data_IF_700927199362
#
_entry.id   IF_700927199362
#
_cell.length_a   1.000
_cell.length_b   1.000
_cell.length_c   1.000
_cell.angle_alpha   90.00
_cell.angle_beta   90.00
_cell.angle_gamma   90.00
#
_symmetry.space_group_name_H-M   'P 1'
#
loop_
_entity.id
_entity.type
_entity.pdbx_description
1 polymer ?
#
# COMPACT_ATOMS: atom_id res chain seq x y z
N UNK A 1 -28.82 37.75 29.95
CA UNK A 1 -29.42 36.98 28.44
C UNK A 1 -30.57 36.05 27.82
N UNK A 2 -30.87 36.40 27.08
CA UNK A 2 -32.07 36.06 26.90
C UNK A 2 -32.27 34.18 26.51
N UNK A 3 -32.79 33.49 27.11
CA UNK A 3 -32.90 31.83 27.22
C UNK A 3 -32.91 31.43 25.96
N UNK A 4 -33.91 32.23 24.97
CA UNK A 4 -33.47 31.96 23.82
C UNK A 4 -33.01 31.82 22.62
N UNK A 5 -31.70 32.52 23.00
CA UNK A 5 -30.70 32.82 22.57
C UNK A 5 -29.63 31.97 22.64
N UNK A 6 -29.40 32.06 23.90
CA UNK A 6 -28.47 30.67 24.48
C UNK A 6 -28.95 29.10 23.94
N UNK A 7 -30.08 28.85 23.83
CA UNK A 7 -30.64 27.70 23.14
C UNK A 7 -30.40 27.47 22.19
N UNK A 8 -30.46 28.80 21.06
CA UNK A 8 -29.99 28.20 20.22
C UNK A 8 -28.45 28.79 19.77
N UNK A 9 -27.89 28.37 20.39
CA UNK A 9 -26.26 28.48 20.04
C UNK A 9 -26.19 27.32 20.81
N UNK A 10 -26.38 26.64 21.62
CA UNK A 10 -25.66 25.42 22.00
C UNK A 10 -26.57 24.39 21.13
N UNK A 11 -27.79 24.70 20.27
CA UNK A 11 -28.48 23.49 19.33
C UNK A 11 -27.12 23.75 18.30
N UNK A 12 -26.61 25.19 17.57
CA UNK A 12 -25.98 25.27 16.82
C UNK A 12 -24.56 24.21 16.65
N UNK A 13 -23.97 24.66 18.17
CA UNK A 13 -22.83 24.15 18.82
C UNK A 13 -23.04 22.60 18.62
N UNK A 14 -24.14 21.50 19.21
CA UNK A 14 -24.47 20.40 18.65
C UNK A 14 -24.79 20.02 17.79
N UNK A 15 -25.50 20.90 17.01
CA UNK A 15 -25.39 20.29 15.20
C UNK A 15 -23.93 20.33 14.76
N UNK A 16 -22.87 20.91 14.80
CA UNK A 16 -21.83 21.03 14.49
C UNK A 16 -20.45 20.26 14.71
N UNK A 17 -21.17 19.84 16.03
CA UNK A 17 -20.37 18.50 16.33
C UNK A 17 -20.72 17.71 15.82
N UNK A 18 -22.23 16.89 15.74
CA UNK A 18 -23.02 16.23 15.26
C UNK A 18 -22.57 16.18 13.99
N UNK A 19 -22.19 17.13 13.32
CA UNK A 19 -21.80 16.90 12.01
C UNK A 19 -20.52 16.62 11.79
N UNK A 20 -19.77 16.89 12.45
CA UNK A 20 -17.95 16.57 11.91
C UNK A 20 -18.04 15.56 12.37
N UNK A 21 -18.39 14.63 13.38
CA UNK A 21 -18.55 13.40 13.88
C UNK A 21 -18.74 12.95 12.97
N UNK A 22 -19.87 12.70 12.31
CA UNK A 22 -20.70 12.34 11.11
C UNK A 22 -19.21 11.92 9.92
N UNK A 23 -18.88 13.46 9.38
CA UNK A 23 -17.50 13.29 8.50
C UNK A 23 -16.24 12.41 9.19
N UNK A 24 -15.85 12.64 10.19
CA UNK A 24 -15.32 11.85 10.49
C UNK A 24 -15.24 10.10 10.54
N UNK A 25 -16.21 10.00 10.59
CA UNK A 25 -16.81 8.57 10.71
C UNK A 25 -17.11 7.80 9.08
N UNK A 26 -17.32 8.74 8.45
CA UNK A 26 -17.26 8.98 6.69
C UNK A 26 -16.14 8.55 6.39
N UNK A 27 -14.99 9.85 6.50
CA UNK A 27 -13.90 9.72 6.00
C UNK A 27 -12.88 8.24 6.78
N UNK A 28 -13.21 8.20 8.08
CA UNK A 28 -12.33 7.00 8.43
C UNK A 28 -13.20 5.33 7.57
N UNK A 29 -14.71 5.78 7.14
CA UNK A 29 -14.73 3.93 6.62
C UNK A 29 -14.67 3.95 5.25
N UNK A 30 -14.45 5.45 4.52
CA UNK A 30 -14.11 5.24 2.96
C UNK A 30 -13.46 5.99 2.38
N UNK A 31 -12.22 6.80 3.18
CA UNK A 31 -11.05 7.31 2.64
C UNK A 31 -9.88 6.82 3.20
N UNK A 32 -9.32 6.30 4.66
CA UNK A 32 -8.63 6.33 5.07
C UNK A 32 -8.59 5.00 6.25
N UNK A 33 -8.08 4.26 6.15
CA UNK A 33 -7.88 3.09 6.69
C UNK A 33 -6.73 3.06 7.39
N UNK A 34 -6.23 2.02 8.73
CA UNK A 34 -4.68 2.12 9.26
C UNK A 34 -4.92 0.47 9.39
N UNK A 35 -3.82 -0.09 8.50
CA UNK A 35 -3.76 -1.60 8.79
C UNK A 35 -1.52 -1.33 9.91
N UNK A 36 -2.04 -2.22 10.67
CA UNK A 36 -0.99 -2.76 11.51
C UNK A 36 -0.37 -3.84 10.43
N UNK A 37 1.19 -3.77 10.56
CA UNK A 37 2.30 -4.23 9.53
C UNK A 37 2.59 -5.58 10.23
N UNK A 38 2.45 -6.94 10.77
CA UNK A 38 2.50 -8.46 11.73
C UNK A 38 4.28 -8.83 10.72
N UNK A 39 4.62 -8.42 9.75
CA UNK A 39 5.67 -8.89 9.17
C UNK A 39 7.22 -8.28 8.99
N UNK A 40 8.04 -9.06 8.76
CA UNK A 40 9.25 -7.98 8.12
C UNK A 40 9.52 -7.74 6.92
N UNK A 41 8.49 -8.04 6.00
CA UNK A 41 8.97 -8.21 4.40
C UNK A 41 8.57 -6.91 4.11
N UNK A 42 8.57 -5.49 4.47
CA UNK A 42 9.15 -4.28 4.30
C UNK A 42 9.81 -3.47 4.72
N UNK A 43 10.73 -4.77 5.65
CA UNK A 43 11.80 -3.79 6.92
C UNK A 43 12.76 -2.83 5.81
N UNK A 44 13.41 -1.97 6.25
CA UNK A 44 13.90 -0.95 5.81
C UNK A 44 13.07 0.30 5.54
N UNK A 45 11.65 0.03 4.82
CA UNK A 45 10.68 1.02 4.55
C UNK A 45 9.83 1.24 5.66
N UNK A 46 9.05 0.15 6.66
CA UNK A 46 7.90 -0.35 7.15
C UNK A 46 8.37 -1.41 8.19
N UNK A 47 8.39 -1.15 9.47
CA UNK A 47 9.02 -2.22 10.46
C UNK A 47 8.08 -3.16 10.65
N UNK A 48 8.24 -3.93 11.22
CA UNK A 48 7.48 -4.93 12.20
C UNK A 48 6.57 -4.53 13.38
N UNK A 49 5.33 -4.33 13.17
CA UNK A 49 4.59 -3.13 14.45
C UNK A 49 4.30 -2.22 13.90
N UNK A 50 4.67 -1.54 13.43
CA UNK A 50 4.32 -0.30 12.19
C UNK A 50 2.82 -0.29 11.88
N UNK A 51 1.96 0.86 12.12
CA UNK A 51 0.99 1.31 12.07
C UNK A 51 0.97 2.35 10.55
N UNK A 52 0.37 1.85 9.47
CA UNK A 52 0.67 2.67 7.98
C UNK A 52 -0.85 3.06 7.80
N UNK A 53 -1.16 4.09 7.78
CA UNK A 53 -2.20 4.78 7.06
C UNK A 53 -2.58 4.78 5.31
N UNK A 54 -3.61 4.17 5.00
CA UNK A 54 -3.82 3.43 3.57
C UNK A 54 -5.03 4.71 3.12
N UNK A 55 -4.63 5.32 1.87
CA UNK A 55 -5.46 6.16 0.95
C UNK A 55 -6.08 5.06 0.31
N UNK A 56 -7.52 5.06 0.45
CA UNK A 56 -8.29 4.09 -0.73
C UNK A 56 -8.78 4.54 -2.21
N UNK A 57 -9.30 6.01 -1.72
CA UNK A 57 -9.00 6.75 -3.34
C UNK A 57 -8.06 7.17 -4.36
N UNK A 58 -6.86 6.57 -3.89
CA UNK A 58 -5.17 6.99 -4.83
C UNK A 58 -5.47 6.79 -6.21
N UNK A 59 -6.64 5.42 -6.36
CA UNK A 59 -6.64 4.73 -7.23
C UNK A 59 -7.90 5.04 -8.44
N UNK A 60 -8.76 6.24 -7.78
CA UNK A 60 -10.05 6.25 -7.91
C UNK A 60 -9.43 6.86 -9.55
N UNK A 61 -9.02 7.91 -9.62
CA UNK A 61 -8.85 9.09 -10.83
C UNK A 61 -7.42 8.47 -11.55
N UNK A 62 -6.32 7.77 -11.11
CA UNK A 62 -5.37 7.44 -11.55
C UNK A 62 -5.16 6.24 -11.67
N UNK A 63 -4.11 5.47 -12.42
CA UNK A 63 -3.39 4.18 -11.96
C UNK A 63 -2.05 4.47 -11.17
N UNK A 64 -2.16 3.15 -10.35
CA UNK A 64 -0.89 3.17 -9.45
C UNK A 64 0.28 3.05 -10.27
N UNK A 65 1.12 3.42 -9.70
CA UNK A 65 2.98 3.43 -10.35
C UNK A 65 3.82 2.48 -9.70
N UNK A 66 5.24 2.51 -10.00
CA UNK A 66 5.85 1.73 -9.94
C UNK A 66 6.86 2.70 -8.84
N UNK A 67 6.92 1.69 -7.84
CA UNK A 67 7.29 2.37 -6.44
C UNK A 67 6.17 2.49 -4.94
N UNK A 68 4.99 2.71 -5.99
CA UNK A 68 3.91 2.65 -4.57
C UNK A 68 3.89 1.56 -4.13
N UNK A 69 3.35 1.73 -2.55
CA UNK A 69 3.37 1.02 -1.66
C UNK A 69 1.78 0.68 -1.30
N UNK A 70 1.20 -0.56 -1.59
CA UNK A 70 -0.07 -0.79 -2.00
C UNK A 70 -0.47 -1.64 -0.87
N UNK A 71 -1.76 -1.64 -0.36
CA UNK A 71 -2.84 -2.81 0.22
C UNK A 71 -3.13 -3.55 -0.22
N UNK A 72 -3.85 -4.87 -0.41
CA UNK A 72 -4.58 -5.53 -1.43
C UNK A 72 -4.71 -7.33 -0.48
N UNK A 73 -5.65 -7.78 -0.78
CA UNK A 73 -5.73 -9.42 -0.53
C UNK A 73 -4.69 -9.90 -1.12
N UNK A 74 -4.29 -10.91 -0.53
CA UNK A 74 -3.20 -11.78 -0.69
C UNK A 74 -3.53 -13.10 -1.93
N UNK A 75 -2.71 -12.56 -2.92
CA UNK A 75 -3.89 -13.51 -4.09
C UNK A 75 -3.88 -14.61 -4.32
N UNK A 76 -3.01 -15.92 -3.47
CA UNK A 76 -3.40 -17.46 -3.06
C UNK A 76 -4.15 -17.34 -2.06
N UNK A 77 -4.68 -16.31 -1.35
CA UNK A 77 -5.76 -16.89 0.06
C UNK A 77 -6.22 -14.63 0.22
N UNK A 78 -7.00 -14.62 -0.44
CA UNK A 78 -7.92 -13.21 -0.13
C UNK A 78 -8.04 -12.79 1.22
N UNK A 79 -8.50 -14.03 2.28
CA UNK A 79 -8.82 -13.38 3.37
C UNK A 79 -7.47 -12.63 4.40
N UNK A 80 -6.60 -12.70 4.01
CA UNK A 80 -5.29 -11.95 4.34
C UNK A 80 -4.63 -10.89 3.43
N UNK A 81 -4.62 -9.82 4.07
CA UNK A 81 -3.87 -8.25 2.99
C UNK A 81 -2.78 -8.61 3.53
N UNK A 82 -2.01 -8.29 2.06
CA UNK A 82 -0.37 -8.32 2.34
C UNK A 82 -0.47 -6.18 1.86
N UNK A 83 1.01 -5.79 2.56
CA UNK A 83 1.35 -4.73 1.79
C UNK A 83 2.99 -5.22 1.29
N UNK A 84 2.78 -4.34 0.16
CA UNK A 84 4.08 -4.74 -0.75
C UNK A 84 4.16 -3.40 -1.99
N UNK A 85 5.15 -3.57 -2.32
CA UNK A 85 6.04 -2.14 -3.11
C UNK A 85 5.63 -2.49 -4.76
N UNK A 86 4.97 -1.91 -5.20
CA UNK A 86 4.50 -1.95 -6.80
C UNK A 86 5.92 -1.89 -7.69
N UNK A 87 6.50 -3.01 -8.25
CA UNK A 87 7.67 -3.40 -8.96
C UNK A 87 7.19 -3.48 -10.29
N UNK A 88 6.14 -4.12 -10.89
CA UNK A 88 6.36 -4.23 -12.32
C UNK A 88 4.68 -3.59 -12.98
N UNK A 89 4.65 -2.46 -13.91
CA UNK A 89 3.36 -1.97 -14.43
C UNK A 89 2.67 -3.20 -15.43
N UNK A 90 1.61 -2.89 -15.96
CA UNK A 90 1.46 -3.70 -16.97
C UNK A 90 2.07 -3.55 -17.76
N UNK A 91 1.86 -5.05 -19.29
CA UNK A 91 3.30 -4.82 -20.08
C UNK A 91 4.82 -4.88 -19.87
N UNK A 92 5.02 -4.52 -18.33
CA UNK A 92 6.41 -4.62 -18.12
C UNK A 92 7.38 -6.28 -17.99
N UNK A 93 7.94 -6.63 -18.36
CA UNK A 93 8.77 -7.90 -18.58
C UNK A 93 10.07 -7.75 -17.26
N UNK A 94 9.54 -8.51 -16.29
CA UNK A 94 10.35 -8.55 -14.61
C UNK A 94 11.28 -10.02 -15.41
N UNK A 95 11.89 -9.76 -14.81
CA UNK A 95 13.18 -10.65 -14.66
C UNK A 95 14.28 -10.30 -13.58
N UNK A 96 14.65 -11.46 -12.57
CA UNK A 96 15.77 -11.24 -11.78
C UNK A 96 17.08 -12.07 -12.23
N UNK A 97 18.41 -11.95 -12.49
CA UNK A 97 19.44 -12.57 -12.61
C UNK A 97 20.77 -12.83 -11.67
N UNK A 98 20.86 -12.91 -10.92
CA UNK A 98 22.21 -13.54 -10.18
C UNK A 98 21.70 -12.13 -9.23
N UNK A 99 20.18 -12.18 -8.43
CA UNK A 99 19.72 -11.19 -7.68
C UNK A 99 19.73 -10.00 -7.66
N UNK A 100 19.98 -9.87 -9.20
CA UNK A 100 19.83 -8.10 -10.08
C UNK A 100 18.65 -8.48 -10.88
N UNK A 101 17.47 -6.82 -10.51
CA UNK A 101 16.22 -6.98 -10.71
C UNK A 101 16.44 -6.12 -12.27
N UNK A 102 16.03 -6.40 -13.29
CA UNK A 102 15.81 -6.39 -14.57
C UNK A 102 14.48 -5.66 -14.81
N UNK A 103 14.02 -4.75 -15.62
CA UNK A 103 12.56 -4.60 -16.33
C UNK A 103 12.83 -3.71 -17.34
N UNK A 104 12.46 -4.82 -18.70
CA UNK A 104 12.25 -4.40 -19.63
C UNK A 104 13.60 -4.54 -20.47
N UNK A 105 14.54 -5.57 -19.72
CA UNK A 105 15.83 -6.18 -20.34
C UNK A 105 17.25 -4.81 -19.42
N UNK A 106 16.27 -3.55 -18.79
CA UNK A 106 16.92 -2.43 -17.88
C UNK A 106 17.62 -2.90 -17.00
N UNK A 107 18.74 -2.67 -16.42
CA UNK A 107 18.91 -3.33 -14.62
C UNK A 107 18.30 -1.90 -14.31
N UNK A 108 17.25 -2.29 -13.05
CA UNK A 108 16.47 -1.42 -12.31
C UNK A 108 17.15 -1.19 -10.94
N UNK A 109 17.35 0.09 -10.58
CA UNK A 109 18.29 0.46 -9.34
C UNK A 109 17.26 0.90 -8.10
N UNK A 110 17.63 0.14 -7.25
CA UNK A 110 16.60 0.17 -6.35
C UNK A 110 17.41 0.83 -4.66
N UNK A 111 17.20 2.31 -4.52
CA UNK A 111 17.65 2.71 -3.14
C UNK A 111 16.95 2.25 -2.05
N UNK A 112 15.89 1.67 -1.45
CA UNK A 112 14.57 1.48 -0.67
C UNK A 112 15.13 0.07 -0.22
N UNK A 113 15.77 -1.02 -0.97
CA UNK A 113 16.06 -2.15 -0.29
C UNK A 113 16.80 -2.36 0.85
N UNK A 114 16.45 -3.08 2.20
CA UNK A 114 17.07 -3.71 3.31
C UNK A 114 18.73 -3.92 2.70
N UNK A 115 18.91 -4.64 1.88
CA UNK A 115 20.09 -5.07 1.33
C UNK A 115 20.15 -5.93 0.02
N UNK A 116 21.08 -5.94 -0.43
CA UNK A 116 20.91 -6.88 -1.63
C UNK A 116 20.54 -8.09 -1.66
N UNK A 117 19.97 -8.74 -2.72
CA UNK A 117 18.84 -9.71 -2.80
C UNK A 117 20.10 -10.74 -2.91
N UNK A 118 20.34 -12.11 -2.64
CA UNK A 118 20.78 -13.31 -2.58
C UNK A 118 20.90 -13.52 -4.03
N UNK A 119 21.85 -14.30 -4.57
CA UNK A 119 22.13 -14.93 -5.48
C UNK A 119 20.84 -15.72 -6.23
N UNK A 120 19.74 -15.14 -6.73
CA UNK A 120 18.31 -15.63 -7.46
C UNK A 120 18.18 -15.13 -8.65
N UNK A 121 18.04 -16.57 -9.20
CA UNK A 121 17.24 -16.20 -10.37
C UNK A 121 16.05 -15.94 -10.59
N UNK A 122 14.58 -15.49 -11.65
CA UNK A 122 13.27 -15.26 -11.69
C UNK A 122 13.25 -14.82 -13.01
N UNK A 123 12.31 -15.43 -13.94
CA UNK A 123 11.42 -14.74 -14.67
C UNK A 123 12.28 -15.61 -16.13
N UNK A 124 12.39 -14.64 -17.19
CA UNK A 124 10.90 -13.55 -17.26
C UNK A 124 9.97 -14.01 -17.37
N UNK A 125 8.77 -13.08 -17.04
CA UNK A 125 7.64 -12.93 -16.46
C UNK A 125 7.15 -11.51 -16.91
N UNK A 126 5.81 -11.46 -17.88
CA UNK A 126 5.63 -10.30 -18.70
C UNK A 126 4.39 -10.17 -17.82
N UNK A 127 4.16 -8.93 -16.94
CA UNK A 127 2.65 -8.45 -15.75
C UNK A 127 1.60 -8.39 -16.89
N UNK A 128 0.45 -8.94 -17.21
CA UNK A 128 -0.51 -8.81 -17.87
C UNK A 128 -1.26 -7.47 -17.58
N UNK A 129 -2.01 -6.76 -18.72
CA UNK A 129 -2.95 -6.29 -18.32
C UNK A 129 -3.57 -5.90 -17.46
N UNK A 130 -3.64 -4.51 -16.47
CA UNK A 130 -4.48 -4.03 -15.18
C UNK A 130 -3.61 -5.24 -14.05
N UNK A 131 -2.68 -5.59 -14.20
CA UNK A 131 -2.53 -6.65 -13.22
C UNK A 131 -0.95 -5.49 -12.71
N UNK A 132 -0.07 -6.29 -11.55
CA UNK A 132 0.86 -5.31 -11.03
C UNK A 132 1.72 -6.80 -10.17
N UNK A 133 2.92 -6.41 -10.56
CA UNK A 133 4.19 -7.24 -10.03
C UNK A 133 4.55 -6.67 -8.45
N UNK A 134 4.14 -7.76 -7.30
CA UNK A 134 4.21 -6.65 -6.03
C UNK A 134 5.91 -7.18 -5.21
N UNK A 135 6.74 -6.72 -4.80
CA UNK A 135 7.65 -7.41 -4.11
C UNK A 135 8.12 -6.21 -2.30
N UNK A 136 8.97 -7.44 -1.93
CA UNK A 136 9.32 -6.63 -0.36
C UNK A 136 10.04 -6.37 -0.21
N UNK A 137 10.46 -4.86 0.53
CA UNK A 137 11.98 -4.03 0.74
C UNK A 137 12.71 -4.49 1.15
N UNK A 138 12.11 -5.62 1.71
CA UNK A 138 12.98 -6.87 2.63
C UNK A 138 13.28 -7.80 1.15
N UNK A 139 13.98 -8.01 0.53
CA UNK A 139 13.99 -8.95 -0.62
C UNK A 139 14.30 -10.21 -0.20
N UNK A 140 15.44 -10.63 0.80
CA UNK A 140 15.92 -11.78 1.13
C UNK A 140 14.73 -12.65 2.12
N UNK A 141 13.94 -11.87 2.97
CA UNK A 141 13.19 -12.22 4.12
C UNK A 141 11.20 -12.00 3.46
N UNK A 142 11.00 -11.88 1.69
CA UNK A 142 9.75 -11.17 1.68
C UNK A 142 9.19 -12.25 0.77
N UNK A 143 7.67 -13.16 0.94
CA UNK A 143 6.65 -13.97 0.11
C UNK A 143 5.79 -13.12 -0.81
N UNK A 144 6.34 -12.67 -1.50
CA UNK A 144 5.91 -11.78 -2.54
C UNK A 144 5.55 -12.69 -4.23
N UNK A 145 5.38 -11.91 -5.16
CA UNK A 145 5.15 -11.92 -6.59
C UNK A 145 6.13 -13.14 -7.20
N UNK A 146 7.32 -13.03 -6.72
CA UNK A 146 8.16 -14.14 -7.02
C UNK A 146 7.60 -15.52 -6.61
N UNK A 147 7.17 -15.90 -5.52
CA UNK A 147 7.25 -17.19 -4.76
C UNK A 147 5.55 -17.34 -4.76
N UNK A 148 4.52 -16.32 -5.29
CA UNK A 148 3.13 -16.57 -5.24
C UNK A 148 2.71 -18.06 -6.66
N UNK A 149 1.81 -18.23 -6.54
CA UNK A 149 0.52 -18.97 -7.32
C UNK A 149 0.22 -18.42 -8.63
N UNK A 150 -0.46 -17.46 -7.94
CA UNK A 150 -0.94 -16.26 -8.62
C UNK A 150 -0.25 -14.85 -8.37
N UNK A 151 0.55 -14.59 -9.27
CA UNK A 151 2.02 -13.81 -9.08
C UNK A 151 1.54 -12.60 -9.02
N UNK A 152 0.51 -12.41 -9.64
CA UNK A 152 -0.06 -11.18 -10.26
C UNK A 152 -1.24 -10.04 -9.44
N UNK A 153 -0.99 -8.87 -8.61
CA UNK A 153 -2.46 -8.35 -8.24
C UNK A 153 -3.05 -7.31 -9.28
N UNK A 154 -4.65 -7.73 -9.15
CA UNK A 154 -5.26 -6.67 -9.79
C UNK A 154 -5.65 -5.53 -9.47
N UNK A 155 -5.39 -4.85 -10.25
CA UNK A 155 -5.95 -2.84 -10.12
C UNK A 155 -7.03 -3.37 -9.10
N UNK A 156 -8.08 -3.57 -9.55
CA UNK A 156 -9.62 -3.50 -8.66
C UNK A 156 -9.21 -4.26 -7.09
N UNK A 157 -8.40 -5.05 -7.38
CA UNK A 157 -8.10 -5.62 -5.73
C UNK A 157 -6.71 -4.97 -4.83
N UNK A 158 -6.92 -4.02 -5.37
CA UNK A 158 -5.64 -2.67 -4.77
C UNK A 158 -6.48 -2.46 -3.60
N UNK A 159 -6.99 -1.91 -1.89
CA UNK A 159 -7.04 -1.79 -1.17
C UNK A 159 -7.06 -0.27 -1.47
N UNK A 160 -5.66 0.52 -1.41
CA UNK A 160 -5.30 1.47 -1.61
C UNK A 160 -3.95 1.68 -0.97
N UNK A 161 -3.72 2.95 -1.11
CA UNK A 161 -1.92 3.36 -1.43
C UNK A 161 -1.51 3.53 0.08
N UNK A 162 -0.57 3.23 0.45
CA UNK A 162 -0.03 3.35 1.92
C UNK A 162 0.65 4.95 1.81
N UNK A 163 0.23 6.03 2.44
CA UNK A 163 1.06 7.25 2.52
C UNK A 163 1.63 7.76 3.48
N UNK A 164 1.09 7.09 5.08
CA UNK A 164 2.38 7.08 5.83
C UNK A 164 2.13 6.18 7.08
N UNK A 165 3.26 6.25 7.96
CA UNK A 165 3.71 5.24 9.34
C UNK A 165 3.80 6.26 10.35
N UNK A 166 3.80 5.29 11.80
CA UNK A 166 3.06 5.48 13.20
C UNK A 166 4.15 4.40 13.89
N UNK A 167 4.70 4.51 14.59
CA UNK A 167 5.18 5.72 15.18
C UNK A 167 6.30 6.62 15.01
N UNK A 168 7.00 6.45 13.75
CA UNK A 168 8.28 7.40 13.23
C UNK A 168 7.03 8.01 11.79
N UNK A 169 6.76 9.37 12.33
CA UNK A 169 5.70 9.90 11.57
C UNK A 169 6.71 9.86 10.06
N UNK A 170 6.42 8.77 9.03
CA UNK A 170 6.85 9.12 8.12
C UNK A 170 6.34 9.01 6.54
N UNK A 171 6.45 9.91 5.94
CA UNK A 171 5.66 9.87 4.38
C UNK A 171 6.41 8.35 3.91
N UNK A 172 5.41 8.11 2.69
CA UNK A 172 5.79 6.66 2.23
C UNK A 172 5.43 7.37 1.32
N UNK A 173 6.93 7.40 0.25
CA UNK A 173 6.38 7.74 -1.48
C UNK A 173 6.81 6.60 -2.41
#
# INVERSE_FOLDING_TARGET
MNKRIIIKEIISWVLVIAVAFVMALLINRFVIFKVEVPSGSMENTIMTGDRVFTFRLSYLFSDPKRGDIVVFPFPDNEQVDYIKRIIGLPGDKIEIRNGILYINDEVYEEDYILEPMEEEDFGPVVVPEGCYFMMGDNRNSSMDSRYWINKFVKKEKIKGKAIFKYPKFTWLN
#
